data_IF_805864544565
#
_entry.id   IF_805864544565
#
_cell.length_a   1.000
_cell.length_b   1.000
_cell.length_c   1.000
_cell.angle_alpha   90.00
_cell.angle_beta   90.00
_cell.angle_gamma   90.00
#
_symmetry.space_group_name_H-M   'P 1'
#
loop_
_entity.id
_entity.type
_entity.pdbx_description
1 polymer ?
#
# COMPACT_ATOMS: atom_id res chain seq x y z
N UNK A 1 21.66 13.79 14.26
CA UNK A 1 22.75 14.61 13.05
C UNK A 1 23.60 15.08 13.97
N UNK A 2 23.68 16.26 14.03
CA UNK A 2 24.77 17.78 14.87
C UNK A 2 25.11 17.03 16.12
N UNK A 3 24.23 16.74 16.96
CA UNK A 3 24.74 16.31 18.46
C UNK A 3 25.55 15.23 18.14
N UNK A 4 25.11 14.20 17.01
CA UNK A 4 25.60 12.87 16.84
C UNK A 4 27.30 12.89 16.60
N UNK A 5 27.55 14.09 15.82
CA UNK A 5 29.07 14.28 14.82
C UNK A 5 29.72 14.72 15.87
N UNK A 6 29.15 15.65 16.92
CA UNK A 6 29.49 16.31 18.05
C UNK A 6 30.44 15.57 19.13
N UNK A 7 29.49 14.73 19.34
CA UNK A 7 30.32 13.33 20.53
C UNK A 7 30.79 12.48 19.85
N UNK A 8 30.62 12.29 18.69
CA UNK A 8 31.79 11.21 18.31
C UNK A 8 33.07 10.62 18.34
N UNK A 9 33.38 11.67 18.36
CA UNK A 9 35.12 12.27 19.50
C UNK A 9 35.13 11.44 21.08
N UNK A 10 34.29 11.18 21.35
CA UNK A 10 33.76 11.15 22.95
C UNK A 10 32.78 9.28 23.05
N UNK A 11 32.61 9.35 22.34
CA UNK A 11 32.32 7.79 22.23
C UNK A 11 33.16 6.90 22.03
N UNK A 12 32.96 5.81 23.11
CA UNK A 12 33.83 4.68 22.56
C UNK A 12 34.00 3.94 21.12
N UNK A 13 35.44 2.92 21.49
CA UNK A 13 35.26 2.35 19.61
C UNK A 13 34.02 1.40 19.52
N UNK A 14 33.69 0.47 20.29
CA UNK A 14 32.40 -0.29 20.69
C UNK A 14 31.12 0.71 20.20
N UNK A 15 30.74 1.65 20.73
CA UNK A 15 29.62 2.52 20.60
C UNK A 15 29.81 3.14 18.91
N UNK A 16 31.13 3.89 18.58
CA UNK A 16 31.44 4.40 17.33
C UNK A 16 30.75 3.22 16.31
N UNK A 17 30.97 1.50 16.36
CA UNK A 17 31.09 0.84 15.46
C UNK A 17 29.34 0.48 15.69
N UNK A 18 28.85 0.65 16.59
CA UNK A 18 27.16 0.36 16.50
C UNK A 18 26.24 1.34 16.16
N UNK A 19 27.07 2.77 16.46
CA UNK A 19 26.75 4.07 15.33
C UNK A 19 26.73 4.11 14.41
N UNK A 20 27.98 3.68 13.35
CA UNK A 20 28.19 3.60 12.37
C UNK A 20 27.35 2.57 11.61
N UNK A 21 27.15 1.30 11.74
CA UNK A 21 26.57 -0.22 11.54
C UNK A 21 24.75 0.32 11.19
N UNK A 22 24.11 1.32 12.57
CA UNK A 22 22.43 1.90 12.57
C UNK A 22 22.96 2.73 11.62
N UNK A 23 23.54 4.28 10.99
CA UNK A 23 23.87 4.92 10.27
C UNK A 23 23.75 4.27 8.71
N UNK A 24 24.83 2.85 8.80
CA UNK A 24 24.79 2.37 7.33
C UNK A 24 23.07 1.31 7.33
N UNK A 25 22.75 0.89 8.17
CA UNK A 25 21.05 0.28 8.10
C UNK A 25 20.22 1.12 7.69
N UNK A 26 20.38 2.36 8.00
CA UNK A 26 19.28 3.52 7.56
C UNK A 26 19.60 4.11 6.58
N UNK A 27 20.79 4.03 6.06
CA UNK A 27 21.14 3.85 4.42
C UNK A 27 20.57 3.45 3.62
N UNK A 28 20.99 2.22 3.61
CA UNK A 28 20.59 1.06 3.31
C UNK A 28 19.24 0.94 3.73
N UNK A 29 18.23 1.12 4.43
CA UNK A 29 17.24 1.10 4.44
C UNK A 29 16.52 2.11 3.77
N UNK A 30 17.30 3.30 3.34
CA UNK A 30 16.60 4.68 2.86
C UNK A 30 16.56 4.27 1.60
N UNK A 31 18.02 3.83 0.92
CA UNK A 31 18.02 4.00 -0.51
C UNK A 31 17.65 2.06 -1.05
N UNK A 32 17.20 1.36 -0.34
CA UNK A 32 17.27 0.33 -1.10
C UNK A 32 15.43 0.14 -1.06
N UNK A 33 14.80 0.67 -0.13
CA UNK A 33 13.35 0.45 0.01
C UNK A 33 12.99 2.06 -0.77
N UNK A 34 12.25 2.28 -2.36
CA UNK A 34 12.34 3.76 -2.63
C UNK A 34 11.07 3.96 -2.36
N UNK A 35 10.44 5.05 -1.84
CA UNK A 35 8.94 5.25 -1.30
C UNK A 35 8.09 4.99 -2.31
N UNK A 36 7.92 4.31 -2.67
CA UNK A 36 6.35 3.85 -3.28
C UNK A 36 5.67 3.76 -1.94
N UNK A 37 4.67 5.09 -1.51
CA UNK A 37 3.60 5.69 -0.23
C UNK A 37 2.33 4.04 -1.00
N UNK A 38 1.95 2.98 -1.69
CA UNK A 38 1.61 2.10 -1.87
C UNK A 38 1.71 0.85 -0.34
N UNK A 39 2.73 0.62 -0.37
CA UNK A 39 3.32 -0.44 -0.03
C UNK A 39 4.95 -0.51 0.87
N UNK A 40 5.81 0.27 1.07
CA UNK A 40 7.13 0.37 1.31
C UNK A 40 7.57 0.45 2.38
N UNK A 41 6.59 -0.32 3.81
CA UNK A 41 6.87 -0.07 5.18
C UNK A 41 7.74 -1.05 5.63
N UNK A 42 7.74 -2.18 4.70
CA UNK A 42 8.04 -3.57 5.14
C UNK A 42 9.74 -3.68 5.41
N UNK A 43 10.28 -3.31 4.46
CA UNK A 43 11.52 -3.16 4.14
C UNK A 43 12.10 -2.10 5.33
N UNK A 44 11.81 -1.50 5.75
CA UNK A 44 12.05 -0.40 6.92
C UNK A 44 11.84 -1.09 8.53
N UNK A 45 11.37 -1.96 8.56
CA UNK A 45 11.34 -2.97 10.28
C UNK A 45 12.22 -4.02 10.14
N UNK A 46 13.00 -4.30 8.26
CA UNK A 46 13.94 -5.08 8.11
C UNK A 46 15.48 -4.90 8.24
N UNK A 47 15.67 -3.34 8.80
CA UNK A 47 16.81 -3.05 8.82
C UNK A 47 17.27 -2.91 10.34
N UNK A 48 15.88 -2.81 10.93
CA UNK A 48 16.24 -3.22 12.69
C UNK A 48 16.60 -4.59 13.18
N UNK A 49 16.58 -5.38 12.47
CA UNK A 49 17.33 -6.76 12.26
C UNK A 49 18.84 -6.88 12.24
N UNK A 50 19.54 -5.99 11.73
CA UNK A 50 20.97 -5.41 11.48
C UNK A 50 21.47 -4.78 13.14
N UNK A 51 20.82 -4.65 14.15
CA UNK A 51 21.01 -4.07 15.21
C UNK A 51 21.47 -4.99 15.92
N UNK A 52 21.02 -6.31 16.44
CA UNK A 52 20.88 -7.51 17.06
C UNK A 52 22.56 -8.07 16.72
N UNK A 53 22.48 -8.07 15.57
CA UNK A 53 23.59 -8.88 14.41
C UNK A 53 25.07 -8.10 14.53
N UNK A 54 24.75 -6.43 15.07
CA UNK A 54 25.93 -5.83 15.06
C UNK A 54 26.12 -5.66 16.35
N UNK A 55 25.38 -5.72 17.21
CA UNK A 55 25.73 -5.81 18.48
C UNK A 55 26.26 -7.30 18.95
N UNK A 56 25.86 -8.15 18.29
CA UNK A 56 26.41 -9.85 18.78
C UNK A 56 27.53 -9.65 17.88
N UNK A 57 28.07 -8.98 16.60
CA UNK A 57 29.20 -9.06 16.01
C UNK A 57 30.65 -8.06 16.59
N UNK A 58 30.40 -7.08 16.71
CA UNK A 58 31.45 -5.78 17.49
C UNK A 58 31.72 -5.66 18.46
N UNK A 59 30.77 -6.10 19.12
CA UNK A 59 30.99 -6.30 21.07
C UNK A 59 32.25 -6.92 21.55
N UNK A 60 33.61 -6.32 20.92
CA UNK A 60 34.82 -7.14 21.19
C UNK A 60 35.16 -8.00 22.90
N UNK A 61 34.39 -6.77 23.82
CA UNK A 61 34.38 -7.25 25.10
C UNK A 61 33.87 -8.68 25.70
N UNK A 62 32.73 -8.72 25.05
CA UNK A 62 31.65 -10.08 25.39
C UNK A 62 32.38 -11.10 24.29
N UNK A 63 32.38 -10.84 23.43
CA UNK A 63 32.89 -12.02 22.34
C UNK A 63 33.26 -13.38 22.87
N UNK A 64 34.57 -13.08 23.64
CA UNK A 64 35.26 -14.05 24.29
C UNK A 64 34.58 -15.14 25.45
N UNK A 65 33.30 -14.65 25.60
CA UNK A 65 32.58 -15.25 27.01
C UNK A 65 31.21 -15.66 26.45
N UNK A 66 31.05 -15.97 25.29
CA UNK A 66 30.05 -15.83 24.43
C UNK A 66 29.94 -17.68 23.94
N UNK A 67 29.50 -18.61 24.39
CA UNK A 67 29.48 -19.72 23.74
C UNK A 67 29.90 -19.78 21.76
N UNK A 68 29.93 -20.93 21.24
CA UNK A 68 29.96 -20.72 20.05
C UNK A 68 28.93 -21.49 19.21
N UNK A 69 28.04 -21.84 20.35
CA UNK A 69 26.85 -22.51 20.18
C UNK A 69 25.87 -20.69 20.02
N UNK A 70 25.56 -20.30 20.61
CA UNK A 70 24.82 -19.42 20.36
C UNK A 70 25.66 -18.22 19.00
N UNK A 71 26.86 -18.49 18.87
CA UNK A 71 27.54 -17.93 17.55
C UNK A 71 26.98 -18.75 16.26
N UNK A 72 26.64 -19.98 16.43
CA UNK A 72 26.37 -20.82 15.56
C UNK A 72 24.46 -20.56 15.20
N UNK A 73 24.21 -20.02 16.42
CA UNK A 73 22.35 -20.23 16.90
C UNK A 73 22.34 -18.68 16.07
N UNK A 74 22.77 -17.44 16.30
CA UNK A 74 22.67 -16.30 15.81
C UNK A 74 22.76 -16.21 14.37
N UNK A 75 23.88 -16.89 13.88
CA UNK A 75 24.25 -16.60 12.32
C UNK A 75 22.53 -17.71 11.65
N UNK A 76 22.23 -18.81 12.24
CA UNK A 76 21.42 -19.47 12.11
C UNK A 76 19.79 -18.75 11.88
N UNK A 77 19.93 -18.11 12.50
CA UNK A 77 19.10 -17.07 12.77
C UNK A 77 18.71 -15.52 11.85
N UNK A 78 20.01 -15.03 11.17
CA UNK A 78 20.39 -14.37 10.64
C UNK A 78 20.27 -14.66 9.11
N UNK A 79 20.52 -15.72 9.00
CA UNK A 79 20.18 -16.48 7.79
C UNK A 79 18.85 -16.97 7.57
N UNK A 80 17.81 -17.34 8.64
CA UNK A 80 16.46 -17.16 8.62
C UNK A 80 15.80 -16.31 8.22
N UNK A 81 16.12 -14.96 8.80
CA UNK A 81 16.10 -13.94 8.54
C UNK A 81 15.80 -13.33 7.36
N UNK A 82 17.23 -13.70 6.25
CA UNK A 82 17.38 -12.94 5.40
C UNK A 82 16.54 -14.39 4.57
N UNK A 83 16.25 -15.06 4.59
CA UNK A 83 15.30 -15.95 3.89
C UNK A 83 13.67 -15.25 3.92
N UNK A 84 13.57 -15.18 5.07
CA UNK A 84 11.76 -14.58 5.02
C UNK A 84 11.70 -13.14 4.06
N UNK A 85 13.10 -12.27 4.66
CA UNK A 85 12.97 -10.87 4.28
C UNK A 85 13.05 -10.92 2.21
N UNK A 86 13.66 -11.97 2.01
CA UNK A 86 13.84 -12.14 0.72
C UNK A 86 12.36 -12.60 0.06
N UNK A 87 11.81 -13.96 0.47
CA UNK A 87 10.08 -13.99 0.25
C UNK A 87 9.52 -12.63 0.45
N UNK A 88 9.57 -11.55 1.69
CA UNK A 88 8.70 -10.69 2.03
C UNK A 88 8.81 -9.76 0.64
N UNK A 89 10.28 -9.28 0.46
CA UNK A 89 10.32 -8.45 -0.73
C UNK A 89 10.05 -9.45 -2.29
N UNK A 90 10.03 -10.43 -2.59
CA UNK A 90 9.43 -11.07 -3.72
C UNK A 90 8.17 -10.92 -3.80
N UNK A 91 7.24 -10.77 -2.46
CA UNK A 91 5.73 -10.95 -2.79
C UNK A 91 5.44 -9.08 -2.68
N UNK A 92 6.14 -8.71 -2.41
CA UNK A 92 6.23 -7.00 -1.99
C UNK A 92 6.07 -6.80 -3.42
N UNK A 93 7.10 -6.83 -4.38
CA UNK A 93 7.22 -6.54 -5.43
C UNK A 93 6.21 -6.91 -6.19
N UNK A 94 5.14 -8.38 -6.54
CA UNK A 94 4.80 -8.87 -7.22
C UNK A 94 3.30 -7.80 -6.79
N UNK A 95 2.69 -7.91 -5.40
CA UNK A 95 1.72 -6.99 -4.92
C UNK A 95 1.97 -5.78 -5.69
N UNK A 96 3.34 -4.44 -5.74
CA UNK A 96 3.62 -3.33 -6.20
C UNK A 96 2.88 -3.73 -8.02
N UNK A 97 3.49 -4.43 -8.39
CA UNK A 97 3.15 -4.79 -9.60
C UNK A 97 1.74 -4.55 -10.12
N UNK A 98 1.06 -5.41 -9.40
CA UNK A 98 -0.31 -5.67 -9.36
C UNK A 98 -0.87 -3.96 -9.32
N UNK A 99 -0.86 -3.56 -8.14
CA UNK A 99 -1.25 -2.05 -7.71
C UNK A 99 -0.61 -1.33 -8.84
N UNK A 100 0.23 -0.81 -9.54
CA UNK A 100 0.86 -0.17 -10.30
C UNK A 100 -0.55 -0.50 -11.81
N UNK A 101 -0.45 -1.36 -11.84
CA UNK A 101 -1.53 -2.15 -13.20
C UNK A 101 -2.88 -1.50 -13.21
N UNK A 102 -3.36 -1.74 -11.70
CA UNK A 102 -4.71 -1.46 -11.60
C UNK A 102 -4.68 0.01 -11.31
N UNK A 103 -3.92 0.86 -10.65
CA UNK A 103 -3.51 2.19 -10.81
C UNK A 103 -3.52 2.81 -12.14
N UNK A 104 -3.02 2.85 -13.24
CA UNK A 104 -2.91 2.63 -14.52
C UNK A 104 -4.01 3.07 -15.67
N UNK A 105 -4.55 1.25 -14.82
CA UNK A 105 -6.22 1.26 -15.79
C UNK A 105 -7.21 2.17 -15.10
N UNK A 106 -6.97 2.42 -13.94
CA UNK A 106 -8.01 3.55 -12.79
C UNK A 106 -8.15 5.19 -14.09
N UNK A 107 -6.40 5.18 -14.07
CA UNK A 107 -6.15 6.88 -14.74
C UNK A 107 -6.63 7.04 -15.58
N UNK A 108 -6.50 5.84 -16.81
CA UNK A 108 -6.54 5.63 -17.97
C UNK A 108 -8.15 6.38 -18.47
N UNK A 109 -9.55 5.82 -18.00
CA UNK A 109 -10.40 6.40 -17.31
C UNK A 109 -10.74 7.79 -17.84
N UNK A 110 -9.58 8.69 -16.60
CA UNK A 110 -9.88 9.80 -16.69
C UNK A 110 -11.27 10.95 -16.91
N UNK A 111 -12.08 10.05 -15.82
CA UNK A 111 -13.41 10.84 -15.56
C UNK A 111 -12.84 12.00 -14.24
N UNK A 112 -13.80 12.87 -14.64
CA UNK A 112 -14.49 14.08 -14.00
C UNK A 112 -14.65 13.88 -12.10
N UNK A 113 -14.98 12.19 -11.85
CA UNK A 113 -14.85 11.65 -10.46
C UNK A 113 -15.02 10.35 -10.41
N UNK A 114 -13.98 9.96 -9.35
CA UNK A 114 -14.22 8.71 -9.90
C UNK A 114 -15.24 8.24 -8.22
N UNK A 115 -16.10 7.36 -8.58
CA UNK A 115 -16.92 6.86 -7.08
C UNK A 115 -16.41 5.21 -7.13
N UNK A 116 -16.49 4.96 -5.56
CA UNK A 116 -15.93 3.29 -5.03
C UNK A 116 -16.92 3.11 -3.42
N UNK A 117 -17.65 1.87 -3.66
CA UNK A 117 -18.43 1.65 -2.55
C UNK A 117 -17.42 1.28 -1.70
N UNK A 118 -15.51 0.47 -1.97
CA UNK A 118 -15.01 -0.27 -1.21
C UNK A 118 -13.71 0.41 -0.83
N UNK A 119 -13.34 0.93 0.20
CA UNK A 119 -11.73 1.22 0.68
C UNK A 119 -11.10 0.75 0.24
N UNK A 120 -10.83 -0.61 0.01
CA UNK A 120 -9.60 -1.31 -0.75
C UNK A 120 -9.67 -1.08 -2.42
N UNK A 121 -10.68 -0.50 -2.70
CA UNK A 121 -10.95 -0.40 -4.21
C UNK A 121 -10.14 1.09 -4.23
N UNK A 122 -10.41 1.98 -3.51
CA UNK A 122 -10.06 3.31 -3.27
C UNK A 122 -8.29 3.28 -2.64
N UNK A 123 -7.89 2.18 -2.15
CA UNK A 123 -6.61 2.27 -1.95
C UNK A 123 -5.44 1.77 -3.50
N UNK A 124 -6.52 1.57 -4.18
CA UNK A 124 -5.54 0.97 -6.14
C UNK A 124 -5.24 2.19 -5.99
N UNK A 125 -5.83 3.75 -5.70
CA UNK A 125 -5.19 4.87 -6.10
C UNK A 125 -3.87 5.67 -6.02
N UNK A 126 -3.22 5.00 -4.62
CA UNK A 126 -2.38 5.04 -3.96
C UNK A 126 -1.88 6.66 -3.86
N UNK A 127 -1.02 7.21 -4.94
CA UNK A 127 -0.73 8.68 -4.55
C UNK A 127 -1.44 9.81 -5.09
N UNK A 128 -2.04 8.95 -6.51
CA UNK A 128 -3.25 9.42 -7.14
C UNK A 128 -4.25 10.05 -6.67
N UNK A 129 -5.10 9.41 -5.73
CA UNK A 129 -6.06 9.76 -4.54
C UNK A 129 -5.45 10.89 -4.51
N UNK A 130 -4.49 12.20 -4.23
CA UNK A 130 -4.56 13.10 -3.46
C UNK A 130 -4.77 14.36 -4.72
N UNK A 131 -4.32 14.10 -6.32
CA UNK A 131 -4.55 14.45 -7.32
C UNK A 131 -6.04 14.61 -7.95
N UNK A 132 -6.81 13.56 -7.99
CA UNK A 132 -8.08 12.87 -8.68
C UNK A 132 -9.05 12.97 -7.41
N UNK A 133 -9.98 13.35 -8.09
CA UNK A 133 -11.74 13.42 -6.85
C UNK A 133 -11.96 12.13 -7.21
N UNK A 134 -11.66 11.05 -6.01
CA UNK A 134 -12.17 9.78 -6.00
C UNK A 134 -13.36 10.25 -4.60
N UNK A 135 -14.63 10.17 -4.87
CA UNK A 135 -15.55 10.01 -3.88
C UNK A 135 -15.60 8.61 -3.05
N UNK A 136 -15.92 7.86 -1.94
CA UNK A 136 -16.49 7.21 -1.53
C UNK A 136 -17.79 7.04 -0.70
N UNK A 137 -18.75 5.71 -1.34
CA UNK A 137 -20.15 6.32 -0.67
C UNK A 137 -19.86 5.13 0.10
N UNK A 138 -20.43 4.86 1.34
CA UNK A 138 -20.39 4.09 2.53
C UNK A 138 -21.80 3.67 2.58
N UNK A 139 -23.03 4.44 2.27
CA UNK A 139 -24.30 4.33 2.63
C UNK A 139 -25.38 4.66 1.15
N UNK A 140 -26.15 3.93 1.18
CA UNK A 140 -27.07 4.29 -0.01
C UNK A 140 -27.78 5.63 0.33
N UNK A 141 -28.40 6.19 2.01
CA UNK A 141 -28.78 6.83 1.75
C UNK A 141 -27.97 8.59 1.61
N UNK A 142 -26.94 8.62 1.38
CA UNK A 142 -26.35 9.64 0.69
C UNK A 142 -26.12 10.01 -0.79
N UNK A 143 -26.94 8.85 -1.49
CA UNK A 143 -27.25 8.91 -2.65
C UNK A 143 -27.64 10.19 -3.57
N UNK A 144 -29.14 9.58 -2.74
CA UNK A 144 -30.27 11.16 -3.62
C UNK A 144 -29.35 12.83 -3.66
N UNK A 145 -28.37 12.53 -2.76
CA UNK A 145 -27.98 14.42 -2.16
C UNK A 145 -26.91 14.58 -3.05
N UNK A 146 -25.79 13.47 -3.33
CA UNK A 146 -24.49 13.17 -4.08
C UNK A 146 -25.29 13.17 -5.66
N UNK A 147 -26.25 12.76 -5.91
CA UNK A 147 -26.96 12.66 -7.47
C UNK A 147 -27.77 13.92 -7.79
N UNK A 148 -28.36 14.61 -6.81
CA UNK A 148 -28.88 15.94 -6.86
C UNK A 148 -27.62 17.21 -6.82
N UNK A 149 -26.73 17.16 -6.52
CA UNK A 149 -25.55 18.03 -6.92
C UNK A 149 -24.83 17.68 -7.96
N UNK A 150 -24.23 15.99 -8.46
CA UNK A 150 -24.07 15.85 -9.72
C UNK A 150 -24.83 16.21 -10.73
N UNK A 151 -25.91 15.95 -10.66
CA UNK A 151 -27.03 16.18 -12.26
C UNK A 151 -27.09 17.93 -12.58
N UNK A 152 -26.91 18.70 -11.28
CA UNK A 152 -26.42 20.53 -11.68
C UNK A 152 -25.77 20.33 -13.03
N UNK A 153 -24.38 19.45 -13.26
CA UNK A 153 -23.17 19.43 -13.07
C UNK A 153 -23.09 18.90 -15.05
N UNK A 154 -22.41 19.11 -15.97
CA UNK A 154 -22.13 18.45 -17.27
C UNK A 154 -20.90 17.69 -16.62
N UNK A 155 -20.54 16.56 -17.41
CA UNK A 155 -19.52 15.59 -16.75
C UNK A 155 -19.38 14.50 -17.00
N UNK A 156 -17.98 13.76 -16.45
CA UNK A 156 -18.14 12.20 -16.67
C UNK A 156 -17.60 11.68 -15.27
N UNK A 157 -18.47 10.59 -15.02
CA UNK A 157 -18.04 9.39 -13.58
C UNK A 157 -18.11 8.57 -13.76
N UNK A 158 -16.86 8.00 -13.15
CA UNK A 158 -16.41 6.51 -13.39
C UNK A 158 -17.13 6.19 -11.69
N UNK A 159 -18.12 5.00 -12.09
CA UNK A 159 -17.94 3.82 -10.94
C UNK A 159 -17.43 2.56 -10.39
N UNK A 160 -16.34 2.54 -9.90
CA UNK A 160 -15.29 1.48 -9.61
C UNK A 160 -15.96 0.70 -9.15
N UNK A 161 -15.83 -0.83 -9.06
CA UNK A 161 -16.09 -2.06 -8.31
C UNK A 161 -15.44 -3.09 -8.76
N UNK A 162 -15.53 -4.06 -7.85
CA UNK A 162 -15.36 -5.33 -8.24
C UNK A 162 -16.19 -5.58 -8.76
N UNK A 163 -15.65 -6.98 -10.10
CA UNK A 163 -16.33 -7.40 -10.66
C UNK A 163 -17.06 -8.63 -10.14
N UNK A 164 -18.55 -8.75 -10.79
CA UNK A 164 -19.21 -9.61 -10.17
C UNK A 164 -18.63 -11.07 -9.32
N UNK A 165 -17.86 -11.66 -10.08
CA UNK A 165 -17.76 -13.08 -9.86
C UNK A 165 -16.50 -13.09 -9.08
N UNK A 166 -15.62 -11.67 -8.90
CA UNK A 166 -14.80 -11.28 -7.98
C UNK A 166 -15.42 -11.12 -6.41
N UNK A 167 -16.07 -10.33 -6.63
CA UNK A 167 -17.33 -9.69 -5.52
C UNK A 167 -18.19 -10.83 -5.28
N UNK A 168 -18.65 -12.11 -5.44
CA UNK A 168 -19.37 -12.95 -5.05
C UNK A 168 -18.39 -13.63 -4.01
N UNK A 169 -16.92 -13.62 -4.55
CA UNK A 169 -16.19 -14.37 -3.79
C UNK A 169 -15.58 -13.96 -2.79
N UNK A 170 -15.46 -12.75 -2.30
CA UNK A 170 -15.29 -11.48 -1.47
C UNK A 170 -16.51 -11.79 -0.67
N UNK A 171 -17.66 -11.51 -1.06
CA UNK A 171 -19.26 -11.94 0.01
C UNK A 171 -18.87 -13.03 0.64
N UNK A 172 -18.62 -14.53 0.32
CA UNK A 172 -18.66 -15.61 0.80
C UNK A 172 -17.47 -15.61 2.14
N UNK A 173 -16.23 -14.55 1.74
CA UNK A 173 -15.45 -14.87 2.77
C UNK A 173 -15.67 -13.52 3.73
N UNK A 174 -16.46 -12.69 3.95
CA UNK A 174 -16.82 -11.58 4.41
C UNK A 174 -18.14 -10.96 4.12
N UNK A 175 -18.91 -10.78 4.66
CA UNK A 175 -20.28 -10.40 4.95
C UNK A 175 -20.44 -8.74 4.56
N UNK A 176 -20.42 -8.38 2.81
CA UNK A 176 -20.34 -6.83 2.49
C UNK A 176 -21.36 -6.99 1.43
N UNK A 177 -22.31 -5.61 1.62
CA UNK A 177 -22.89 -5.64 0.97
C UNK A 177 -22.96 -5.07 -0.16
N UNK A 178 -21.60 -4.48 -0.71
CA UNK A 178 -21.11 -3.74 -1.79
C UNK A 178 -21.71 -4.28 -2.99
N UNK A 179 -22.09 -5.05 -3.22
CA UNK A 179 -22.73 -5.76 -4.66
C UNK A 179 -24.37 -4.96 -5.09
N UNK A 180 -24.82 -5.20 -3.73
CA UNK A 180 -26.22 -4.54 -3.53
C UNK A 180 -26.08 -3.29 -3.90
N UNK A 181 -25.65 -2.19 -2.88
CA UNK A 181 -24.69 -1.03 -2.66
C UNK A 181 -24.67 -0.27 -4.49
N UNK A 182 -23.37 -1.42 -5.42
CA UNK A 182 -23.07 -0.95 -6.50
C UNK A 182 -24.19 -1.08 -7.65
N UNK A 183 -25.24 -1.82 -7.64
CA UNK A 183 -26.13 -2.06 -8.18
C UNK A 183 -27.26 -0.68 -8.43
N UNK A 184 -27.51 -0.84 -6.52
CA UNK A 184 -28.40 0.58 -6.37
C UNK A 184 -27.38 1.96 -7.06
N UNK A 185 -27.00 1.88 -6.91
CA UNK A 185 -25.39 3.48 -7.16
C UNK A 185 -25.98 3.50 -9.03
N UNK A 186 -25.65 2.15 -9.49
CA UNK A 186 -26.04 2.12 -10.96
C UNK A 186 -26.97 2.58 -11.36
N UNK A 187 -27.95 2.21 -11.29
CA UNK A 187 -29.32 2.27 -11.07
C UNK A 187 -29.73 3.53 -10.88
N UNK A 188 -29.46 4.35 -9.77
CA UNK A 188 -29.25 5.97 -9.12
C UNK A 188 -28.87 6.82 -10.49
N UNK A 189 -28.24 6.30 -11.14
CA UNK A 189 -27.30 7.54 -12.25
C UNK A 189 -28.23 7.02 -13.22
N UNK A 190 -28.81 5.95 -13.63
CA UNK A 190 -29.30 5.96 -14.78
C UNK A 190 -30.71 6.65 -15.16
N UNK A 191 -31.52 6.40 -13.38
CA UNK A 191 -32.83 7.03 -13.34
C UNK A 191 -32.39 8.38 -13.03
N UNK A 192 -31.51 9.12 -13.10
CA UNK A 192 -31.63 10.59 -12.96
C UNK A 192 -30.48 11.41 -14.09
N UNK A 193 -31.21 10.52 -15.54
CA UNK A 193 -30.74 11.11 -16.27
C UNK A 193 -28.92 10.98 -17.34
N UNK A 194 -28.29 10.35 -15.93
CA UNK A 194 -26.90 9.81 -16.55
C UNK A 194 -26.87 8.40 -17.70
N UNK A 195 -26.28 8.68 -18.78
CA UNK A 195 -25.91 7.93 -19.86
C UNK A 195 -24.47 7.11 -19.59
N UNK A 196 -24.53 5.57 -19.98
CA UNK A 196 -23.58 4.37 -19.22
C UNK A 196 -22.75 4.85 -20.79
N UNK A 197 -21.44 5.47 -21.28
CA UNK A 197 -20.76 5.77 -22.16
C UNK A 197 -19.92 4.33 -22.54
N UNK A 198 -19.40 3.68 -21.18
CA UNK A 198 -18.56 2.45 -21.32
C UNK A 198 -19.02 1.59 -20.01
N UNK A 199 -18.22 0.13 -20.28
CA UNK A 199 -17.60 -0.95 -19.46
C UNK A 199 -16.70 -1.10 -19.67
N UNK A 200 -15.58 -1.03 -18.77
CA UNK A 200 -14.32 -1.41 -18.82
C UNK A 200 -14.09 -2.56 -17.72
N UNK A 201 -13.07 -3.61 -17.85
CA UNK A 201 -12.87 -4.77 -16.91
C UNK A 201 -11.81 -5.05 -16.89
N UNK A 202 -10.91 -5.19 -16.03
CA UNK A 202 -9.58 -5.83 -15.37
C UNK A 202 -9.67 -6.60 -14.40
N UNK A 203 -9.74 -7.84 -15.03
CA UNK A 203 -9.65 -8.60 -14.03
C UNK A 203 -10.50 -8.32 -12.99
N UNK A 204 -10.10 -7.88 -11.53
CA UNK A 204 -11.08 -8.07 -10.31
C UNK A 204 -11.68 -6.47 -10.25
N UNK A 205 -11.82 -6.03 -11.13
CA UNK A 205 -11.83 -4.78 -11.03
C UNK A 205 -13.02 -4.18 -12.94
N UNK A 206 -13.68 -3.18 -12.14
CA UNK A 206 -14.85 -2.86 -13.15
C UNK A 206 -14.97 -1.65 -13.21
N UNK A 207 -14.69 -0.60 -13.93
CA UNK A 207 -15.06 0.74 -14.33
C UNK A 207 -16.51 0.94 -15.18
N UNK A 208 -17.34 1.41 -14.70
CA UNK A 208 -18.83 1.81 -15.20
C UNK A 208 -18.47 3.11 -15.64
N UNK A 209 -18.66 3.89 -17.20
CA UNK A 209 -18.18 5.30 -16.97
C UNK A 209 -19.63 5.79 -17.62
N UNK A 210 -20.16 6.94 -17.09
CA UNK A 210 -21.15 8.02 -17.09
C UNK A 210 -21.19 9.21 -17.49
N UNK A 211 -21.84 9.54 -18.32
CA UNK A 211 -21.86 11.04 -19.22
C UNK A 211 -23.20 11.70 -18.28
N UNK A 212 -23.61 12.38 -18.19
CA UNK A 212 -24.51 13.52 -18.22
C UNK A 212 -24.08 14.90 -19.20
N UNK A 213 -24.40 14.79 -20.07
CA UNK A 213 -24.68 16.18 -21.10
C UNK A 213 -25.52 17.35 -20.61
#
# INVERSE_FOLDING_TARGET
MVYFFTRWKDLESFERKLSLAILISLFFGAYLAPNDSNIDWGTRYLSWLIVPAVVLFFSKKNSEKVPTSIWILTGILFLVTLFFSKIYLLTQEKLSREYVKYNEFLLESNPDIYLTMDPSVSALFGQEILHKKVMRIEDTEDLPRLIRTLSSRKGSISLVRYEPVTLSLLQTLKKNDSEKLGTEVENWFIGSGWKRISKETLEKIEILKFAHN
#
